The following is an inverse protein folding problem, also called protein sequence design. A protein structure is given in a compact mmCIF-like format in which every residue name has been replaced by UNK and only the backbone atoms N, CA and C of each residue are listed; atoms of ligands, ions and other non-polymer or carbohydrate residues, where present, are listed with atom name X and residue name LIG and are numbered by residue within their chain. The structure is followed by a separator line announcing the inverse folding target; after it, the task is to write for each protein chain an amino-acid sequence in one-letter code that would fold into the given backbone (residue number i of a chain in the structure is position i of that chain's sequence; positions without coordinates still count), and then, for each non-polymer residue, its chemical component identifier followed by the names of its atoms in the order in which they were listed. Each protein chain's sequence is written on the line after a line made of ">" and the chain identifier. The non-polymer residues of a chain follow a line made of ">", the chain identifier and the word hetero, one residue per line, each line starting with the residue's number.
data_IF_238131224964
#
_entry.id   IF_238131224964
#
_cell.length_a   1.000
_cell.length_b   1.000
_cell.length_c   1.000
_cell.angle_alpha   90.00
_cell.angle_beta   90.00
_cell.angle_gamma   90.00
#
_symmetry.space_group_name_H-M   'P 1'
#
loop_
_entity.id
_entity.type
_entity.pdbx_description
1 polymer ?
#
# COMPACT_ATOMS: atom_id res chain seq x y z
N UNK A 1 8.59 20.60 -11.22
CA UNK A 1 8.83 21.10 -10.16
C UNK A 1 10.06 20.54 -9.01
N UNK A 2 10.36 21.51 -8.66
CA UNK A 2 11.67 20.72 -7.76
C UNK A 2 10.78 20.52 -6.10
N UNK A 3 11.21 19.17 -6.61
CA UNK A 3 11.04 18.61 -5.15
C UNK A 3 12.01 18.92 -3.77
N UNK A 4 11.70 19.67 -3.05
CA UNK A 4 11.94 20.06 -2.07
C UNK A 4 12.11 19.03 -0.93
N UNK A 5 13.96 18.18 -0.60
CA UNK A 5 13.96 18.03 0.85
C UNK A 5 14.09 18.93 1.31
N UNK A 6 13.23 18.94 2.89
CA UNK A 6 13.28 20.20 3.82
C UNK A 6 13.92 18.91 4.74
N UNK A 7 15.20 19.05 5.27
CA UNK A 7 15.89 18.76 6.99
C UNK A 7 14.65 19.82 8.02
N UNK A 8 14.57 19.15 9.10
CA UNK A 8 13.80 20.21 10.11
C UNK A 8 13.29 21.37 10.04
N UNK A 9 12.12 21.86 9.32
CA UNK A 9 11.16 23.00 10.51
C UNK A 9 10.78 22.82 11.34
N UNK A 10 11.19 23.27 12.19
CA UNK A 10 10.94 23.19 13.77
C UNK A 10 9.57 24.04 14.01
N UNK A 11 8.52 23.21 13.69
CA UNK A 11 7.39 24.43 14.41
C UNK A 11 7.03 24.59 15.53
N UNK A 12 7.39 25.70 16.49
CA UNK A 12 6.91 25.84 17.61
C UNK A 12 5.58 26.53 17.45
N UNK A 13 4.65 25.69 18.40
CA UNK A 13 3.32 26.61 19.10
C UNK A 13 2.92 26.09 20.69
N UNK A 14 2.33 26.24 21.39
CA UNK A 14 1.95 26.15 22.63
C UNK A 14 0.74 25.45 22.88
N UNK A 15 0.94 24.42 23.74
CA UNK A 15 -0.46 23.89 24.22
C UNK A 15 -1.32 22.77 23.34
N UNK A 16 -2.01 21.78 24.07
CA UNK A 16 -1.84 21.08 25.29
C UNK A 16 -2.02 19.84 25.05
N UNK A 17 -1.88 18.88 26.19
CA UNK A 17 -1.90 17.58 26.61
C UNK A 17 -1.41 16.34 25.22
N UNK A 18 -0.22 16.21 25.24
CA UNK A 18 -0.27 14.64 24.16
C UNK A 18 1.27 14.16 24.07
N UNK A 19 2.01 13.25 24.69
CA UNK A 19 3.16 12.48 24.73
C UNK A 19 3.62 12.32 23.74
N UNK A 20 3.80 12.49 22.33
CA UNK A 20 4.07 12.45 20.96
C UNK A 20 4.62 13.34 19.98
N UNK A 21 4.46 14.72 20.70
CA UNK A 21 5.10 15.62 19.63
C UNK A 21 6.58 16.03 19.65
N UNK A 22 7.29 15.41 20.20
CA UNK A 22 8.55 16.11 20.09
C UNK A 22 9.39 15.33 18.63
N UNK A 23 9.11 14.10 18.37
CA UNK A 23 9.66 13.10 17.66
C UNK A 23 9.21 12.65 16.19
N UNK A 24 8.22 13.29 16.38
CA UNK A 24 7.05 12.86 14.57
C UNK A 24 7.59 13.98 14.40
N UNK A 25 6.97 14.09 12.83
CA UNK A 25 7.39 15.17 12.19
C UNK A 25 5.91 16.03 11.93
N UNK A 26 4.94 16.06 12.49
CA UNK A 26 3.40 16.75 12.39
C UNK A 26 2.92 16.00 13.84
N UNK A 27 2.49 17.31 14.55
CA UNK A 27 1.37 16.76 15.34
C UNK A 27 0.08 16.10 14.80
N UNK A 28 -0.94 15.66 15.98
CA UNK A 28 -1.93 14.85 15.45
C UNK A 28 -3.39 15.50 14.45
N UNK A 29 -3.15 16.94 14.93
CA UNK A 29 -4.26 18.03 14.01
C UNK A 29 -3.27 17.98 12.58
N UNK A 30 -1.55 18.71 12.54
CA UNK A 30 -1.02 18.54 10.99
C UNK A 30 -1.44 16.98 10.33
N UNK A 31 -1.43 15.82 10.83
CA UNK A 31 -1.24 14.58 10.50
C UNK A 31 -2.43 14.16 9.61
N UNK A 32 -3.73 14.66 10.59
CA UNK A 32 -5.04 14.91 10.03
C UNK A 32 -5.66 15.58 8.89
N UNK A 33 -4.53 16.40 8.91
CA UNK A 33 -4.90 17.55 7.83
C UNK A 33 -4.34 16.73 6.84
N UNK A 34 -3.11 16.73 6.57
CA UNK A 34 -2.09 16.23 5.54
C UNK A 34 -3.18 14.77 4.61
N UNK A 35 -3.23 13.91 6.22
CA UNK A 35 -4.39 12.79 5.14
C UNK A 35 -5.23 13.02 4.62
N UNK A 36 -6.43 14.39 5.43
CA UNK A 36 -7.52 14.46 4.58
C UNK A 36 -7.35 15.00 3.24
N UNK A 37 -6.04 16.17 2.97
CA UNK A 37 -5.93 16.73 1.90
C UNK A 37 -5.30 15.32 0.60
N UNK A 38 -4.60 14.63 1.03
CA UNK A 38 -3.71 13.86 0.04
C UNK A 38 -4.59 12.34 -0.15
N UNK A 39 -5.80 11.83 0.37
CA UNK A 39 -5.85 10.49 0.29
C UNK A 39 -6.96 10.20 -1.28
N UNK A 40 -7.37 11.96 -1.33
CA UNK A 40 -8.31 11.81 -2.29
C UNK A 40 -7.34 12.19 -3.63
N UNK A 41 -6.24 13.17 -3.35
CA UNK A 41 -5.96 13.77 -4.45
C UNK A 41 -5.28 12.74 -5.68
N UNK A 42 -5.10 13.32 -6.37
CA UNK A 42 -4.72 12.58 -7.82
C UNK A 42 -3.44 12.27 -7.98
N UNK A 43 -2.42 12.97 -6.93
CA UNK A 43 -0.94 12.03 -7.13
C UNK A 43 -1.05 10.86 -6.31
N UNK A 44 -1.64 10.91 -4.76
CA UNK A 44 -1.63 9.64 -4.35
C UNK A 44 -2.27 8.97 -5.00
N UNK A 45 -3.49 8.85 -5.69
CA UNK A 45 -4.36 7.66 -6.45
C UNK A 45 -3.36 7.51 -7.99
N UNK A 46 -2.91 8.38 -8.59
CA UNK A 46 -1.76 7.94 -9.68
C UNK A 46 -0.66 7.96 -9.60
N UNK A 47 0.44 8.09 -8.49
CA UNK A 47 1.64 7.55 -8.31
C UNK A 47 1.55 6.11 -7.74
N UNK A 48 1.00 6.61 -6.15
CA UNK A 48 1.18 5.09 -5.29
C UNK A 48 0.35 4.32 -5.69
N UNK A 49 -1.29 4.22 -6.19
CA UNK A 49 -1.84 3.21 -6.23
C UNK A 49 -1.57 2.29 -6.96
N UNK A 50 -1.83 3.15 -8.35
CA UNK A 50 -0.63 2.31 -9.61
C UNK A 50 -0.02 1.88 -9.56
N UNK A 51 1.22 1.53 -8.69
CA UNK A 51 2.35 1.18 -8.79
C UNK A 51 1.92 0.07 -8.17
N UNK A 52 0.71 -0.05 -6.93
CA UNK A 52 0.21 -1.25 -5.94
C UNK A 52 -0.33 -1.92 -6.80
N UNK A 53 -1.22 -1.66 -8.12
CA UNK A 53 -1.52 -2.25 -8.59
C UNK A 53 -1.23 -2.79 -9.83
N UNK A 54 -0.15 -2.73 -10.19
CA UNK A 54 0.75 -2.96 -10.91
C UNK A 54 1.94 -4.45 -10.91
N UNK A 55 2.30 -3.74 -9.20
CA UNK A 55 2.88 -4.82 -8.44
C UNK A 55 1.99 -5.98 -8.33
N UNK A 56 0.83 -5.97 -7.79
CA UNK A 56 -0.42 -7.02 -7.38
C UNK A 56 -0.46 -7.76 -8.81
N UNK A 57 -0.99 -7.04 -10.24
CA UNK A 57 -0.86 -7.69 -11.20
C UNK A 57 0.40 -8.30 -11.91
N UNK A 58 1.44 -7.74 -11.80
CA UNK A 58 2.73 -8.47 -12.32
C UNK A 58 3.44 -9.87 -11.43
N UNK A 59 2.74 -9.69 -10.16
CA UNK A 59 3.53 -10.68 -9.10
C UNK A 59 1.90 -11.94 -8.71
N UNK A 60 1.18 -11.90 -9.60
CA UNK A 60 0.16 -12.85 -8.80
C UNK A 60 0.28 -13.66 -8.84
N UNK A 61 0.90 -14.44 -9.69
CA UNK A 61 1.26 -16.05 -10.09
C UNK A 61 2.33 -16.38 -9.30
N UNK A 62 3.15 -15.66 -8.24
CA UNK A 62 4.30 -15.80 -7.17
C UNK A 62 3.32 -15.20 -6.38
N UNK A 63 2.09 -14.99 -5.55
CA UNK A 63 1.21 -14.24 -4.46
C UNK A 63 1.40 -14.97 -3.02
N UNK A 64 1.83 -16.32 -2.92
CA UNK A 64 1.97 -17.13 -2.15
C UNK A 64 3.84 -17.38 -1.85
N UNK A 65 4.14 -16.84 -1.91
CA UNK A 65 6.15 -16.40 -1.93
C UNK A 65 6.04 -15.56 -0.75
N UNK A 66 7.17 -15.66 -0.12
CA UNK A 66 7.89 -14.98 0.90
C UNK A 66 7.88 -13.76 0.55
N UNK A 67 8.65 -13.18 -0.84
CA UNK A 67 9.05 -12.12 -1.41
C UNK A 67 7.89 -11.38 -1.78
N UNK A 68 6.74 -11.65 -2.60
CA UNK A 68 5.58 -11.15 -2.68
C UNK A 68 5.21 -10.70 -0.91
N UNK A 69 5.04 -11.41 -0.01
CA UNK A 69 3.99 -11.21 1.04
C UNK A 69 4.75 -9.84 2.06
N UNK A 70 5.99 -9.69 1.95
CA UNK A 70 6.84 -8.67 2.47
C UNK A 70 6.35 -7.28 1.70
N UNK A 71 6.35 -7.30 0.35
CA UNK A 71 5.98 -6.35 -0.35
C UNK A 71 4.62 -6.09 0.24
N UNK A 72 3.79 -7.11 0.18
CA UNK A 72 2.04 -6.59 0.39
C UNK A 72 1.63 -6.38 1.97
N UNK A 73 2.74 -6.54 2.69
CA UNK A 73 2.84 -5.93 3.77
C UNK A 73 3.38 -4.85 4.24
N UNK A 74 4.00 -4.12 3.38
CA UNK A 74 4.42 -3.19 3.17
C UNK A 74 3.21 -1.95 2.42
N UNK A 75 2.67 -2.79 1.90
CA UNK A 75 1.49 -1.99 0.80
C UNK A 75 -0.19 -1.89 2.32
N UNK A 76 0.64 -2.99 3.12
CA UNK A 76 -0.70 -2.68 3.74
C UNK A 76 -1.05 -1.81 5.14
N UNK A 77 0.76 -1.47 5.49
CA UNK A 77 1.05 -0.35 6.25
C UNK A 77 1.01 1.12 5.42
N UNK A 78 1.16 1.15 4.02
CA UNK A 78 0.92 1.99 3.90
C UNK A 78 -0.55 2.40 3.33
N UNK A 79 -1.31 1.55 3.12
CA UNK A 79 -2.81 1.43 2.99
C UNK A 79 -3.81 2.11 4.19
N UNK A 80 -3.07 1.38 5.61
CA UNK A 80 -3.89 1.48 6.60
C UNK A 80 -2.95 0.85 7.94
N UNK A 81 -1.95 1.61 8.04
CA UNK A 81 -0.89 1.73 9.14
C UNK A 81 -0.97 3.32 10.03
N UNK A 82 -1.48 4.26 9.17
CA UNK A 82 -1.63 5.49 9.79
C UNK A 82 -0.30 6.47 9.93
N UNK A 83 0.70 5.57 9.37
CA UNK A 83 2.06 5.75 9.19
C UNK A 83 2.44 7.55 8.96
N UNK A 84 3.16 8.09 10.63
CA UNK A 84 3.77 9.44 10.34
C UNK A 84 5.84 9.38 10.35
N UNK A 85 5.95 10.16 9.65
CA UNK A 85 7.29 9.78 9.91
C UNK A 85 7.68 10.92 10.99
N UNK A 86 8.80 9.44 11.67
CA UNK A 86 9.73 10.41 13.14
C UNK A 86 10.93 9.75 13.06
N UNK A 87 11.21 10.01 14.16
CA UNK A 87 12.71 9.46 14.49
C UNK A 87 12.39 8.49 15.91
N UNK A 88 12.73 7.63 16.26
CA UNK A 88 12.31 6.12 17.18
C UNK A 88 12.84 5.31 17.32
N UNK A 89 12.86 4.61 18.37
CA UNK A 89 13.20 3.06 18.40
C UNK A 89 11.93 2.36 18.52
N UNK A 90 11.64 1.69 17.89
CA UNK A 90 10.41 0.59 17.90
C UNK A 90 9.22 1.74 18.03
N UNK A 91 9.03 2.79 17.39
CA UNK A 91 8.28 3.77 18.05
C UNK A 91 6.74 3.69 17.36
N UNK A 92 7.27 2.74 16.31
CA UNK A 92 5.77 2.52 15.54
C UNK A 92 4.91 1.88 16.37
N UNK A 93 5.01 0.48 16.63
CA UNK A 93 4.06 -0.30 17.57
C UNK A 93 3.10 0.46 19.05
N UNK A 94 3.94 1.93 19.37
CA UNK A 94 3.86 2.39 20.56
C UNK A 94 2.80 3.53 19.90
N UNK A 95 3.26 4.46 18.67
CA UNK A 95 2.95 6.06 18.80
C UNK A 95 2.28 6.17 17.09
N UNK A 96 2.61 5.12 16.26
CA UNK A 96 2.35 5.13 15.04
C UNK A 96 3.16 5.42 13.91
N UNK A 97 4.51 6.84 14.43
CA UNK A 97 5.33 6.75 13.14
C UNK A 97 6.80 6.48 13.82
N UNK A 98 7.48 6.64 12.62
CA UNK A 98 8.80 5.79 12.57
C UNK A 98 9.58 6.39 11.86
N UNK A 99 11.32 6.13 11.56
CA UNK A 99 11.58 6.35 10.28
C UNK A 99 11.78 5.26 9.11
N UNK A 100 12.47 5.58 7.97
CA UNK A 100 12.97 4.39 7.11
C UNK A 100 13.28 3.06 7.58
N UNK A 101 14.32 2.84 8.18
CA UNK A 101 14.83 1.77 8.68
C UNK A 101 14.46 1.12 9.61
N UNK A 102 13.47 2.01 10.25
CA UNK A 102 12.32 1.81 11.18
C UNK A 102 11.02 0.93 10.92
N UNK A 103 10.61 1.38 9.58
CA UNK A 103 9.89 0.66 8.78
C UNK A 103 10.33 -0.40 7.98
N UNK A 104 11.19 -0.16 7.29
CA UNK A 104 11.54 -1.39 7.01
C UNK A 104 11.84 -2.38 7.77
N UNK A 105 12.86 -2.41 9.06
CA UNK A 105 12.56 -3.43 9.91
C UNK A 105 11.71 -3.51 10.39
N UNK A 106 10.24 -3.00 10.79
CA UNK A 106 8.80 -3.33 10.73
C UNK A 106 8.69 -4.28 9.77
N UNK A 107 8.15 -4.32 8.45
CA UNK A 107 8.01 -4.81 7.53
C UNK A 107 8.79 -6.91 7.81
N UNK A 108 10.14 -6.40 7.79
CA UNK A 108 10.91 -7.77 7.97
C UNK A 108 10.71 -8.49 8.95
N UNK A 109 10.45 -8.04 10.43
CA UNK A 109 10.65 -8.43 11.56
C UNK A 109 8.81 -9.22 11.28
N UNK A 110 8.15 -8.76 10.68
CA UNK A 110 6.77 -9.57 10.79
C UNK A 110 6.80 -10.47 9.91
N UNK A 111 8.04 -11.24 8.88
CA UNK A 111 8.23 -12.44 8.56
C UNK A 111 9.65 -12.96 9.01
N UNK A 112 9.53 -12.65 10.33
CA UNK A 112 10.84 -13.40 11.10
C UNK A 112 12.41 -12.94 11.28
N UNK A 113 12.46 -12.03 9.75
CA UNK A 113 13.62 -12.21 10.21
C UNK A 113 14.27 -10.27 10.88
N UNK A 114 15.66 -10.71 11.52
CA UNK A 114 15.90 -9.70 12.71
C UNK A 114 16.58 -8.55 11.80
N UNK A 115 16.58 -7.10 11.56
CA UNK A 115 17.30 -6.20 10.56
C UNK A 115 17.19 -5.22 11.29
N UNK A 116 18.51 -4.31 11.09
CA UNK A 116 18.97 -3.35 12.03
C UNK A 116 18.06 -2.32 11.96
N UNK A 117 17.51 -1.50 12.73
CA UNK A 117 16.65 -0.33 12.69
C UNK A 117 17.60 0.65 12.14
N UNK A 118 18.78 0.50 12.14
CA UNK A 118 19.70 2.13 12.07
C UNK A 118 20.36 2.34 10.09
N UNK A 119 19.60 2.96 9.58
CA UNK A 119 20.02 3.17 8.31
C UNK A 119 21.31 3.22 7.90
N UNK A 120 22.17 3.45 8.55
CA UNK A 120 23.71 3.79 8.03
C UNK A 120 24.57 2.47 8.33
N UNK A 121 23.77 1.39 9.11
CA UNK A 121 24.10 -0.06 9.29
C UNK A 121 24.00 -1.19 8.34
N UNK A 122 23.59 -0.45 7.03
CA UNK A 122 22.59 -0.90 6.16
C UNK A 122 22.95 -2.22 5.36
N UNK A 123 24.30 -1.54 4.82
CA UNK A 123 25.94 -2.89 4.40
C UNK A 123 26.07 -4.27 4.71
N UNK A 124 25.73 -4.15 6.41
CA UNK A 124 25.51 -5.58 7.03
C UNK A 124 23.97 -6.48 6.47
N UNK A 125 23.16 -6.03 5.76
CA UNK A 125 21.96 -6.64 5.73
C UNK A 125 21.81 -7.24 4.57
N UNK A 126 21.35 -8.46 4.81
CA UNK A 126 21.59 -9.54 3.77
C UNK A 126 22.68 -9.60 2.95
N UNK A 127 22.56 -9.66 1.48
CA UNK A 127 24.02 -10.20 0.66
C UNK A 127 23.53 -8.68 -0.29
N UNK A 128 24.50 -8.15 -0.60
CA UNK A 128 24.68 -6.93 -1.70
C UNK A 128 24.98 -7.50 -2.80
N UNK A 129 23.49 -7.01 -3.81
CA UNK A 129 23.11 -6.97 -4.93
C UNK A 129 23.84 -7.01 -5.99
N UNK A 130 24.56 -7.96 -6.87
CA UNK A 130 25.72 -7.46 -8.11
C UNK A 130 25.07 -6.98 -9.31
N UNK A 131 26.13 -5.79 -9.92
CA UNK A 131 25.26 -5.45 -11.21
C UNK A 131 24.68 -4.00 -11.12
N UNK A 132 24.06 -3.92 -9.80
CA UNK A 132 22.91 -2.76 -9.43
C UNK A 132 23.49 -1.43 -9.30
N UNK A 133 23.36 -0.45 -10.41
CA UNK A 133 24.46 0.63 -10.29
C UNK A 133 23.41 1.78 -10.45
N UNK A 134 23.92 2.94 -10.78
CA UNK A 134 23.39 3.97 -11.22
C UNK A 134 24.34 4.57 -12.33
N UNK A 135 23.24 5.17 -13.45
CA UNK A 135 24.31 5.85 -14.86
C UNK A 135 23.38 7.15 -14.74
N UNK A 136 23.94 8.62 -15.49
CA UNK A 136 23.45 9.46 -16.43
C UNK A 136 23.17 9.15 -17.88
N UNK A 137 21.79 9.68 -18.06
CA UNK A 137 21.36 9.11 -19.49
C UNK A 137 20.78 10.41 -19.56
N UNK A 138 21.07 11.06 -20.72
CA UNK A 138 20.71 12.40 -21.39
C UNK A 138 20.33 13.70 -19.96
N UNK A 139 21.25 13.74 -19.01
CA UNK A 139 21.52 14.47 -18.16
C UNK A 139 20.17 14.30 -16.93
N UNK A 140 19.41 13.05 -17.14
CA UNK A 140 18.57 12.16 -16.12
C UNK A 140 19.35 11.16 -15.32
N UNK A 141 19.12 11.01 -13.79
CA UNK A 141 19.92 9.45 -13.05
C UNK A 141 18.91 8.69 -13.76
N UNK A 142 19.54 7.28 -13.90
CA UNK A 142 18.66 5.96 -13.89
C UNK A 142 19.23 5.11 -13.02
N UNK A 143 18.69 3.60 -12.32
CA UNK A 143 19.42 2.71 -12.21
C UNK A 143 20.12 1.79 -13.22
N UNK A 144 20.76 0.79 -12.84
CA UNK A 144 21.55 -0.06 -14.05
C UNK A 144 21.31 -1.18 -13.50
N UNK A 145 21.24 -2.25 -14.28
CA UNK A 145 21.20 -3.90 -13.65
C UNK A 145 19.99 -3.91 -13.03
N UNK A 146 19.32 -3.35 -13.51
CA UNK A 146 17.62 -3.49 -12.78
C UNK A 146 17.18 -4.81 -12.46
N UNK A 147 17.13 -5.90 -13.99
CA UNK A 147 17.12 -7.58 -14.24
C UNK A 147 18.04 -8.22 -12.98
N UNK A 148 18.82 -7.72 -12.27
CA UNK A 148 19.64 -8.79 -10.87
C UNK A 148 18.82 -8.33 -9.68
N UNK A 149 17.34 -7.30 -9.60
CA UNK A 149 16.31 -7.07 -8.65
C UNK A 149 15.03 -8.12 -8.49
N UNK A 150 15.06 -8.16 -7.52
CA UNK A 150 14.17 -9.25 -7.17
C UNK A 150 13.42 -8.03 -6.21
N UNK A 151 12.24 -8.80 -6.09
CA UNK A 151 10.91 -7.83 -5.07
C UNK A 151 11.11 -8.18 -3.69
N UNK A 152 11.34 -7.45 -3.32
CA UNK A 152 11.55 -7.58 -1.56
C UNK A 152 13.37 -7.84 -1.12
N UNK A 153 14.40 -6.98 -2.55
CA UNK A 153 15.10 -6.29 -2.05
C UNK A 153 15.19 -5.07 -1.31
N UNK A 154 15.93 -4.48 -0.65
CA UNK A 154 16.31 -3.28 -0.19
C UNK A 154 17.00 -1.84 -0.80
N UNK A 155 16.47 -1.23 -1.21
CA UNK A 155 17.52 -0.47 -2.02
C UNK A 155 17.83 0.61 -0.79
N UNK A 156 19.26 1.26 -0.83
CA UNK A 156 19.55 2.20 0.12
C UNK A 156 20.32 3.30 -0.62
N UNK A 157 19.85 4.60 0.20
CA UNK A 157 20.87 6.07 -0.38
C UNK A 157 21.69 6.35 0.89
N UNK A 158 22.66 6.87 0.39
CA UNK A 158 23.74 7.56 1.15
C UNK A 158 24.16 8.86 0.86
N UNK A 159 24.46 9.34 2.04
CA UNK A 159 25.07 11.02 2.33
C UNK A 159 26.19 10.72 1.93
N UNK A 160 27.06 12.12 2.37
CA UNK A 160 28.49 12.19 2.37
C UNK A 160 29.21 10.79 3.20
N UNK A 161 28.78 10.16 4.24
CA UNK A 161 29.36 9.20 5.08
C UNK A 161 28.65 7.85 5.51
N UNK A 162 27.06 7.87 5.09
CA UNK A 162 26.21 7.28 5.92
C UNK A 162 25.05 6.95 4.73
N UNK A 163 25.04 5.71 4.97
CA UNK A 163 23.16 5.44 4.24
C UNK A 163 22.10 6.63 5.10
N UNK A 164 21.41 7.04 4.42
CA UNK A 164 20.56 8.14 5.29
C UNK A 164 19.20 7.77 4.45
N UNK A 165 18.79 6.82 4.19
CA UNK A 165 17.64 6.53 3.82
C UNK A 165 17.72 4.89 3.37
N UNK A 166 16.46 4.32 3.56
CA UNK A 166 16.42 2.69 3.00
C UNK A 166 14.94 2.37 2.38
N UNK A 167 14.60 1.45 1.74
CA UNK A 167 12.93 1.27 0.81
C UNK A 167 13.22 -0.30 0.27
N UNK A 168 12.05 -0.47 0.10
CA UNK A 168 11.70 -2.07 -0.44
C UNK A 168 11.32 -2.03 -1.73
N UNK A 169 12.23 -2.94 -2.30
CA UNK A 169 11.69 -3.07 -3.72
C UNK A 169 10.88 -3.52 -4.19
N UNK A 170 9.84 -2.86 -4.96
CA UNK A 170 8.33 -3.52 -5.34
C UNK A 170 8.62 -4.13 -6.84
N UNK A 171 9.68 -4.37 -7.73
CA UNK A 171 9.45 -4.67 -9.07
C UNK A 171 9.66 -3.43 -9.91
N UNK A 172 8.73 -3.46 -11.27
CA UNK A 172 8.77 -2.02 -11.73
C UNK A 172 7.29 -1.68 -11.98
N UNK A 173 7.11 -0.09 -12.49
CA UNK A 173 5.90 0.18 -12.97
C UNK A 173 5.65 -0.48 -14.48
N UNK A 174 4.41 -0.07 -14.70
CA UNK A 174 4.19 -0.37 -16.48
C UNK A 174 5.19 0.25 -17.65
N UNK A 175 6.03 1.17 -17.01
CA UNK A 175 6.64 1.85 -18.11
C UNK A 175 8.20 0.83 -17.94
N UNK A 176 8.17 0.01 -17.10
CA UNK A 176 9.94 -0.89 -16.39
C UNK A 176 10.56 0.09 -15.82
N UNK A 177 10.25 0.94 -15.28
CA UNK A 177 10.65 1.65 -14.36
C UNK A 177 10.63 1.03 -13.09
N UNK A 178 12.08 1.22 -12.38
CA UNK A 178 11.88 0.49 -10.64
C UNK A 178 11.48 1.26 -9.69
N UNK A 179 10.54 0.68 -9.25
CA UNK A 179 9.50 1.09 -8.13
C UNK A 179 10.06 0.43 -6.61
N UNK A 180 10.32 1.37 -5.39
CA UNK A 180 10.66 0.87 -4.05
C UNK A 180 9.25 1.79 -3.66
N UNK A 181 9.31 1.01 -2.20
CA UNK A 181 7.96 1.72 -1.06
C UNK A 181 8.78 1.80 0.27
N UNK A 182 8.70 2.82 0.54
CA UNK A 182 9.27 3.22 1.74
C UNK A 182 8.96 4.92 2.78
N UNK A 183 9.24 5.69 2.92
CA UNK A 183 9.10 6.66 4.28
C UNK A 183 9.45 7.64 2.79
N UNK A 184 8.12 8.41 2.58
CA UNK A 184 7.95 9.47 1.68
C UNK A 184 7.17 10.95 2.11
N UNK A 185 7.36 11.99 2.32
CA UNK A 185 7.18 13.06 2.44
C UNK A 185 5.95 13.89 1.66
N UNK A 186 6.21 13.96 0.57
CA UNK A 186 5.98 14.67 -0.60
C UNK A 186 5.10 14.19 -0.91
N UNK A 187 3.24 14.79 -0.81
CA UNK A 187 1.92 14.49 -1.45
C UNK A 187 1.33 12.96 -1.06
N UNK A 188 1.69 12.47 -0.38
CA UNK A 188 1.33 11.11 0.66
C UNK A 188 0.17 11.72 1.41
N UNK A 189 -1.02 10.57 2.15
CA UNK A 189 -1.53 11.28 2.99
C UNK A 189 -0.85 10.41 4.11
N UNK A 190 0.24 9.48 4.29
CA UNK A 190 0.44 8.92 5.20
C UNK A 190 2.06 8.89 5.03
N UNK A 191 3.09 8.92 6.14
CA UNK A 191 4.21 9.32 5.77
C UNK A 191 5.01 7.73 5.17
N UNK A 192 4.03 7.25 4.27
CA UNK A 192 4.33 5.83 3.60
C UNK A 192 4.37 6.21 1.94
N UNK A 193 4.79 5.67 1.14
CA UNK A 193 4.53 5.93 -0.41
C UNK A 193 5.39 5.35 -0.72
N UNK A 194 5.57 4.93 -2.40
CA UNK A 194 6.32 4.18 -3.29
C UNK A 194 7.41 5.33 -4.12
N UNK A 195 8.26 5.09 -4.25
CA UNK A 195 9.06 5.96 -5.63
C UNK A 195 9.90 5.09 -6.92
N UNK A 196 9.29 6.31 -8.33
CA UNK A 196 9.98 5.38 -9.48
C UNK A 196 10.21 6.50 -9.72
N UNK A 197 10.55 7.68 -9.26
CA UNK A 197 11.13 8.21 -10.36
C UNK A 197 12.80 8.45 -9.64
N UNK A 198 14.13 8.46 -10.42
CA UNK A 198 15.27 8.21 -10.46
C UNK A 198 16.16 9.26 -10.50
N UNK A 199 15.06 10.29 -10.89
CA UNK A 199 15.71 11.97 -11.42
C UNK A 199 16.12 12.46 -9.74
N UNK A 200 17.21 13.18 -9.83
CA UNK A 200 17.51 14.29 -8.81
C UNK A 200 18.15 13.43 -7.88
N UNK A 201 18.15 13.51 -6.45
CA UNK A 201 18.53 12.73 -5.15
C UNK A 201 18.40 11.04 -5.35
N UNK A 202 17.30 10.87 -5.96
CA UNK A 202 17.08 9.34 -5.58
C UNK A 202 17.74 8.49 -6.64
N UNK A 203 18.21 8.96 -7.87
CA UNK A 203 19.27 8.31 -9.01
C UNK A 203 20.60 8.93 -8.31
N UNK A 204 21.23 10.02 -7.79
CA UNK A 204 22.22 10.65 -7.52
C UNK A 204 22.88 10.17 -6.51
N UNK A 205 21.80 9.71 -5.18
CA UNK A 205 22.94 9.13 -3.99
C UNK A 205 22.10 7.69 -3.86
N UNK A 206 21.91 7.51 -4.87
CA UNK A 206 21.26 5.30 -5.17
C UNK A 206 23.11 4.97 -4.77
N UNK A 207 22.92 4.10 -3.71
CA UNK A 207 24.22 3.37 -2.95
C UNK A 207 24.00 1.92 -3.07
N UNK A 208 23.44 1.27 -3.02
CA UNK A 208 23.76 -0.43 -3.29
C UNK A 208 22.03 -1.14 -3.09
N UNK A 209 21.72 -2.11 -3.47
CA UNK A 209 20.78 -2.85 -3.32
C UNK A 209 21.08 -4.41 -2.45
N UNK A 210 20.36 -4.61 -1.51
CA UNK A 210 20.44 -5.44 -0.69
C UNK A 210 19.40 -6.65 -0.16
N UNK A 211 19.83 -7.97 -0.76
CA UNK A 211 18.76 -9.05 -0.85
C UNK A 211 18.97 -9.35 0.61
N UNK A 212 17.49 -9.69 1.25
CA UNK A 212 17.54 -10.45 2.89
C UNK A 212 17.11 -11.38 2.33
N UNK A 213 16.02 -11.91 1.01
CA UNK A 213 15.06 -12.91 0.94
C UNK A 213 15.82 -14.16 0.52
N UNK A 214 15.73 -15.44 0.83
CA UNK A 214 16.85 -16.35 0.63
C UNK A 214 16.29 -17.16 -0.81
N UNK A 215 16.85 -17.58 -1.92
CA UNK A 215 15.92 -18.00 -3.02
C UNK A 215 14.84 -18.85 -3.21
N UNK A 216 14.63 -19.57 -2.21
CA UNK A 216 13.52 -20.22 -1.55
C UNK A 216 12.07 -19.27 -1.63
N UNK A 217 12.07 -17.98 -1.22
CA UNK A 217 11.24 -16.96 -0.20
C UNK A 217 11.00 -16.71 -1.90
N UNK A 218 11.20 -16.74 -2.51
CA UNK A 218 11.21 -16.70 -4.30
C UNK A 218 9.67 -17.10 -5.15
N UNK A 219 9.43 -18.72 -4.30
CA UNK A 219 8.79 -19.38 -4.90
C UNK A 219 7.55 -19.68 -3.98
N UNK A 220 8.02 -19.93 -2.30
CA UNK A 220 7.03 -20.07 -1.46
C UNK A 220 7.52 -19.29 0.01
N UNK A 221 6.63 -20.01 0.93
CA UNK A 221 6.76 -19.39 2.16
C UNK A 221 8.00 -20.51 3.00
N UNK A 222 8.62 -21.57 2.56
CA UNK A 222 8.70 -22.37 3.76
C UNK A 222 9.73 -21.68 4.57
N UNK A 223 9.68 -22.60 5.77
CA UNK A 223 10.75 -21.61 6.78
C UNK A 223 10.47 -20.51 7.36
N UNK A 224 9.37 -19.59 6.81
CA UNK A 224 9.53 -18.50 7.45
C UNK A 224 7.73 -18.78 8.22
N UNK A 225 7.55 -18.39 9.45
CA UNK A 225 6.64 -17.69 10.03
C UNK A 225 6.35 -16.56 9.63
N UNK A 226 5.12 -15.91 9.47
CA UNK A 226 4.39 -14.58 9.76
C UNK A 226 3.27 -14.21 10.70
N UNK A 227 4.24 -13.32 11.24
CA UNK A 227 3.12 -12.46 12.56
C UNK A 227 2.03 -11.91 12.04
N UNK A 228 1.02 -11.41 12.65
CA UNK A 228 0.17 -10.30 12.09
C UNK A 228 0.80 -9.05 12.19
N UNK A 229 0.40 -8.22 11.10
CA UNK A 229 0.72 -6.94 11.50
C UNK A 229 1.05 -6.16 12.80
N UNK A 230 1.64 -5.18 13.29
CA UNK A 230 1.70 -4.49 14.61
C UNK A 230 0.95 -3.50 14.35
N UNK A 231 -0.15 -3.60 15.34
CA UNK A 231 -1.16 -2.34 15.57
C UNK A 231 -0.72 -1.36 16.62
N UNK A 232 0.13 -0.04 16.14
CA UNK A 232 0.08 0.64 17.53
C UNK A 232 -1.30 0.99 18.43
N UNK A 233 -0.58 0.97 20.05
CA UNK A 233 -1.49 1.30 21.06
C UNK A 233 -1.84 2.49 20.99
N UNK A 234 -1.32 3.64 20.71
CA UNK A 234 -1.35 4.94 20.41
C UNK A 234 -1.20 5.69 18.98
N UNK A 235 -2.04 6.64 18.30
CA UNK A 235 -1.08 7.15 17.14
C UNK A 235 -1.28 8.16 17.00
N UNK A 236 -0.13 8.80 16.58
CA UNK A 236 0.02 10.66 16.24
C UNK A 236 -1.43 10.61 14.79
N UNK A 237 -1.53 9.93 13.76
CA UNK A 237 -2.61 10.07 12.87
C UNK A 237 -3.49 8.45 13.36
N UNK A 238 -4.55 8.79 14.35
CA UNK A 238 -5.51 8.27 14.47
C UNK A 238 -6.25 7.24 13.21
N UNK A 239 -6.51 6.29 13.15
CA UNK A 239 -7.23 5.40 12.71
C UNK A 239 -8.93 6.11 11.21
N UNK A 240 -8.54 6.77 10.08
CA UNK A 240 -9.61 7.63 9.43
C UNK A 240 -10.68 6.62 9.31
N UNK A 241 -10.46 5.28 8.99
CA UNK A 241 -11.62 4.26 8.30
C UNK A 241 -10.96 3.27 9.46
N UNK A 242 -12.07 2.06 10.17
CA UNK A 242 -11.41 0.82 10.48
C UNK A 242 -10.49 0.04 9.63
N UNK A 243 -9.42 -0.24 10.51
CA UNK A 243 -8.31 -1.03 10.24
C UNK A 243 -8.52 -2.39 9.69
N UNK A 244 -8.48 -2.76 8.70
CA UNK A 244 -8.98 -4.25 8.33
C UNK A 244 -7.79 -5.09 8.51
N UNK A 245 -8.34 -6.59 9.37
CA UNK A 245 -7.55 -7.43 9.67
C UNK A 245 -6.92 -7.95 8.62
N UNK A 246 -5.07 -8.23 8.25
CA UNK A 246 -4.58 -9.14 7.40
C UNK A 246 -5.14 -10.09 7.19
N UNK A 247 -5.53 -10.55 5.84
CA UNK A 247 -6.05 -12.07 5.70
C UNK A 247 -4.93 -12.93 4.94
N UNK A 248 -3.72 -12.61 4.94
CA UNK A 248 -2.48 -13.32 4.57
C UNK A 248 -2.15 -13.53 3.27
N UNK A 249 -1.73 -14.43 2.69
CA UNK A 249 -1.17 -14.90 1.34
C UNK A 249 -2.94 -15.50 0.96
N UNK A 250 -3.55 -15.09 0.22
CA UNK A 250 -4.45 -15.41 -0.20
C UNK A 250 -4.17 -16.60 -0.88
N UNK A 251 -3.87 -17.91 -0.70
CA UNK A 251 -3.23 -19.02 -1.05
C UNK A 251 -4.75 -19.69 -1.84
N UNK A 252 -4.96 -19.71 -2.69
CA UNK A 252 -6.24 -20.68 -3.47
C UNK A 252 -6.27 -22.24 -2.99
N UNK A 253 -7.62 -21.88 -2.14
CA UNK A 253 -8.07 -22.90 -1.46
C UNK A 253 -8.54 -24.07 -2.28
N UNK A 254 -7.77 -24.95 -2.48
CA UNK A 254 -8.22 -26.64 -3.32
C UNK A 254 -8.67 -27.70 -2.09
N UNK A 255 -9.38 -28.14 -2.36
CA UNK A 255 -10.42 -28.97 -1.84
C UNK A 255 -9.79 -30.03 -0.18
N UNK A 256 -11.23 -29.60 0.50
CA UNK A 256 -11.38 -30.14 1.62
C UNK A 256 -12.63 -30.62 1.74
N UNK A 257 -12.85 -31.70 1.14
CA UNK A 257 -14.07 -32.63 1.15
C UNK A 257 -14.26 -33.08 2.48
N UNK A 258 -15.63 -33.05 2.69
CA UNK A 258 -16.43 -33.78 3.94
C UNK A 258 -17.93 -33.64 4.03
N UNK A 259 -18.63 -34.66 3.40
CA UNK A 259 -20.00 -35.09 3.25
C UNK A 259 -21.08 -35.16 4.50
N UNK A 260 -21.52 -34.64 4.88
CA UNK A 260 -22.32 -35.08 6.00
C UNK A 260 -24.15 -35.12 5.64
N UNK A 261 -25.18 -35.54 5.14
CA UNK A 261 -26.22 -35.98 4.57
C UNK A 261 -26.70 -36.48 6.33
N UNK A 262 -28.34 -36.68 6.95
CA UNK A 262 -29.60 -36.09 6.31
C UNK A 262 -30.41 -36.32 7.30
N UNK A 263 -31.79 -35.61 6.44
CA UNK A 263 -33.02 -35.33 7.18
C UNK A 263 -33.03 -34.48 8.43
N UNK A 264 -34.20 -34.03 8.98
CA UNK A 264 -36.09 -33.62 8.65
C UNK A 264 -36.41 -32.81 9.75
N UNK A 265 -37.91 -32.50 9.69
CA UNK A 265 -39.33 -32.07 8.66
C UNK A 265 -40.07 -31.95 8.96
N UNK A 266 -41.00 -31.35 8.36
CA UNK A 266 -42.19 -30.30 8.74
C UNK A 266 -42.59 -28.76 8.28
N UNK A 267 -43.66 -28.83 8.01
CA UNK A 267 -44.11 -28.06 7.26
C UNK A 267 -45.77 -28.01 7.52
N UNK A 268 -46.63 -27.21 7.86
CA UNK A 268 -48.04 -26.61 7.15
C UNK A 268 -48.23 -24.95 7.59
N UNK A 269 -49.29 -23.97 6.37
CA UNK A 269 -49.00 -23.23 5.93
C UNK A 269 -50.08 -22.04 5.84
N UNK A 270 -49.61 -20.97 5.60
CA UNK A 270 -50.22 -19.89 5.31
C UNK A 270 -51.29 -18.70 6.06
N UNK A 271 -51.50 -16.81 5.96
CA UNK A 271 -51.71 -16.81 4.02
C UNK A 271 -50.86 -15.28 3.64
N UNK A 272 -50.69 -15.09 2.45
CA UNK A 272 -49.74 -14.35 1.84
C UNK A 272 -49.96 -12.99 1.94
N UNK A 273 -49.49 -12.54 1.93
CA UNK A 273 -49.65 -10.28 1.52
C UNK A 273 -48.89 -9.87 0.19
N UNK A 274 -49.43 -9.39 -0.61
CA UNK A 274 -49.06 -8.84 -1.98
C UNK A 274 -47.96 -8.88 -2.12
N UNK A 275 -47.60 -8.97 -3.72
CA UNK A 275 -46.12 -9.02 -4.53
C UNK A 275 -45.45 -7.59 -4.25
N UNK A 276 -44.41 -7.49 -3.90
CA UNK A 276 -43.49 -6.25 -3.45
C UNK A 276 -42.57 -6.51 -4.94
N UNK A 277 -41.97 -5.33 -5.62
CA UNK A 277 -42.16 -5.13 -6.63
C UNK A 277 -40.48 -5.53 -6.64
N UNK A 278 -39.72 -6.58 -6.52
CA UNK A 278 -38.35 -6.96 -6.38
C UNK A 278 -37.20 -6.55 -7.18
N UNK A 279 -36.97 -5.24 -7.66
CA UNK A 279 -36.04 -4.62 -8.33
C UNK A 279 -34.79 -5.76 -7.85
N UNK A 280 -33.98 -5.82 -8.83
CA UNK A 280 -33.04 -7.02 -8.69
C UNK A 280 -32.02 -5.53 -8.45
N UNK A 281 -31.08 -5.54 -7.38
CA UNK A 281 -30.06 -4.44 -6.77
C UNK A 281 -28.33 -5.34 -7.57
N UNK A 282 -28.12 -4.34 -8.43
CA UNK A 282 -26.72 -4.86 -8.94
C UNK A 282 -25.49 -3.64 -8.58
N UNK A 283 -24.31 -4.69 -8.29
CA UNK A 283 -23.63 -3.82 -7.65
C UNK A 283 -21.73 -3.70 -8.74
N UNK A 284 -21.45 -2.76 -8.48
CA UNK A 284 -19.96 -3.06 -9.33
C UNK A 284 -18.99 -2.80 -7.87
N UNK A 285 -18.29 -4.16 -8.21
CA UNK A 285 -17.06 -4.54 -7.62
C UNK A 285 -15.77 -4.29 -8.17
N UNK A 286 -14.54 -4.34 -7.44
CA UNK A 286 -13.05 -4.23 -8.49
C UNK A 286 -13.09 -5.99 -8.51
N UNK A 287 -12.31 -6.21 -9.34
CA UNK A 287 -11.76 -7.57 -9.93
C UNK A 287 -10.41 -7.56 -9.46
N UNK A 288 -9.08 -6.44 -9.32
CA UNK A 288 -8.23 -6.51 -9.09
C UNK A 288 -7.52 -5.58 -7.79
N UNK A 289 -7.11 -5.33 -6.94
CA UNK A 289 -6.84 -4.03 -5.96
C UNK A 289 -8.18 -3.01 -5.87
N UNK A 290 -7.98 -1.96 -5.96
CA UNK A 290 -8.98 -1.11 -6.11
C UNK A 290 -9.60 0.08 -7.66
N UNK A 291 -10.31 0.68 -7.49
CA UNK A 291 -10.76 1.05 -8.73
C UNK A 291 -10.64 2.92 -8.40
N UNK A 292 -10.54 4.17 -8.84
CA UNK A 292 -11.23 5.30 -8.65
C UNK A 292 -12.54 5.40 -8.61
N UNK A 293 -13.01 6.39 -7.79
CA UNK A 293 -14.42 6.98 -7.70
C UNK A 293 -13.98 8.01 -8.53
N UNK A 294 -15.06 8.81 -9.31
CA UNK A 294 -14.66 9.84 -10.16
C UNK A 294 -15.91 10.99 -9.81
N UNK A 295 -15.52 12.24 -9.63
CA UNK A 295 -17.13 13.43 -9.74
C UNK A 295 -17.46 13.63 -11.07
N UNK A 296 -16.92 13.04 -11.64
CA UNK A 296 -18.28 13.31 -12.72
C UNK A 296 -17.95 12.09 -13.39
N UNK A 297 -18.14 12.08 -14.57
CA UNK A 297 -18.19 10.23 -16.30
C UNK A 297 -17.24 11.34 -16.80
N UNK A 298 -16.22 11.50 -16.11
CA UNK A 298 -14.78 12.14 -17.01
C UNK A 298 -13.89 11.33 -16.63
N UNK A 299 -12.54 11.14 -17.47
CA UNK A 299 -11.17 10.46 -17.12
C UNK A 299 -10.58 11.84 -16.11
N UNK A 300 -10.41 13.09 -16.40
CA UNK A 300 -10.14 14.37 -16.44
C UNK A 300 -10.85 14.96 -15.01
N UNK A 301 -12.02 14.42 -14.58
CA UNK A 301 -12.45 14.70 -13.35
C UNK A 301 -11.74 14.13 -12.18
N UNK A 302 -12.27 14.95 -10.74
CA UNK A 302 -11.27 14.82 -10.05
C UNK A 302 -12.22 13.32 -9.22
N UNK A 303 -10.64 12.64 -8.34
CA UNK A 303 -11.12 11.53 -8.23
C UNK A 303 -11.31 12.25 -6.44
N UNK A 304 -12.77 11.09 -6.26
CA UNK A 304 -13.12 11.63 -4.86
C UNK A 304 -13.46 10.30 -3.31
N UNK A 305 -12.89 9.95 -4.02
CA UNK A 305 -12.58 8.24 -3.27
C UNK A 305 -12.39 6.89 -4.38
N UNK A 306 -12.49 5.74 -3.50
CA UNK A 306 -12.20 4.19 -4.08
C UNK A 306 -12.72 3.51 -4.53
N UNK A 307 -13.21 2.21 -4.71
CA UNK A 307 -13.56 1.27 -4.28
C UNK A 307 -12.32 0.04 -4.09
N UNK A 308 -12.14 -0.31 -2.58
CA UNK A 308 -11.60 -1.39 -2.02
C UNK A 308 -11.63 -2.81 -2.86
N UNK A 309 -11.17 -3.64 -3.21
CA UNK A 309 -11.43 -5.05 -3.18
C UNK A 309 -12.51 -5.66 -1.97
N UNK A 310 -13.32 -6.79 -2.31
CA UNK A 310 -14.27 -6.90 -1.76
C UNK A 310 -15.23 -5.97 -1.77
N UNK A 311 -15.29 -5.02 -1.80
CA UNK A 311 -15.98 -3.82 -1.50
C UNK A 311 -17.41 -3.87 -2.35
N UNK A 312 -18.39 -3.67 -2.36
CA UNK A 312 -19.59 -3.21 -3.35
C UNK A 312 -20.20 -1.68 -3.57
N UNK A 313 -19.97 -0.93 -4.41
CA UNK A 313 -21.08 0.03 -4.83
C UNK A 313 -22.58 -0.71 -5.63
N UNK A 314 -23.20 0.16 -5.05
CA UNK A 314 -24.65 -0.22 -5.52
C UNK A 314 -24.46 0.69 -7.00
N UNK A 315 -24.90 -0.36 -8.10
CA UNK A 315 -25.36 0.34 -9.44
C UNK A 315 -26.46 1.29 -9.79
N UNK A 316 -26.48 2.47 -9.94
CA UNK A 316 -27.16 3.47 -10.42
C UNK A 316 -27.52 2.99 -11.99
N UNK A 317 -26.97 2.87 -12.39
CA UNK A 317 -26.73 3.04 -14.36
C UNK A 317 -25.55 3.27 -14.75
N UNK A 318 -25.35 2.40 -16.10
CA UNK A 318 -23.96 2.99 -17.46
C UNK A 318 -24.55 4.26 -17.52
N UNK A 319 -23.80 5.17 -17.41
CA UNK A 319 -23.88 6.30 -17.68
C UNK A 319 -23.51 6.87 -19.27
N UNK A 320 -22.18 6.07 -19.62
CA UNK A 320 -21.69 6.04 -21.12
C UNK A 320 -20.89 4.79 -21.00
N UNK A 321 -20.43 4.38 -21.87
CA UNK A 321 -19.65 3.36 -22.42
C UNK A 321 -18.38 3.46 -21.75
N UNK A 322 -17.84 4.35 -20.84
CA UNK A 322 -16.63 4.13 -19.88
C UNK A 322 -16.84 3.98 -18.45
N UNK A 323 -18.26 4.74 -18.15
CA UNK A 323 -18.53 4.84 -16.81
C UNK A 323 -20.00 4.27 -16.53
N UNK A 324 -19.34 3.70 -15.57
CA UNK A 324 -21.30 3.65 -14.43
C UNK A 324 -21.00 4.86 -13.57
N UNK A 325 -22.33 5.08 -12.85
CA UNK A 325 -23.01 5.72 -12.14
C UNK A 325 -23.10 5.02 -10.94
N UNK A 326 -22.19 4.94 -9.98
CA UNK A 326 -22.83 4.67 -8.54
C UNK A 326 -23.53 5.36 -7.55
N UNK A 327 -24.01 4.55 -6.15
CA UNK A 327 -23.91 4.76 -5.06
C UNK A 327 -23.56 4.51 -4.08
N UNK A 328 -22.00 5.57 -3.19
CA UNK A 328 -21.13 5.20 -2.64
C UNK A 328 -21.25 6.26 -1.02
N UNK A 329 -21.57 5.57 -0.29
CA UNK A 329 -21.81 6.43 1.17
C UNK A 329 -22.59 7.39 1.08
N UNK A 330 -23.87 6.99 0.57
CA UNK A 330 -24.68 8.50 -0.20
C UNK A 330 -24.94 9.19 -0.78
N UNK A 331 -23.28 9.07 -1.40
CA UNK A 331 -23.21 10.13 -3.03
C UNK A 331 -23.52 9.24 -3.99
N UNK A 332 -23.62 9.95 -4.88
CA UNK A 332 -23.49 9.59 -6.13
C UNK A 332 -21.89 9.93 -7.02
N UNK A 333 -21.13 8.99 -7.11
CA UNK A 333 -20.26 8.83 -7.93
C UNK A 333 -19.65 7.97 -9.13
N UNK A 334 -18.78 8.19 -9.82
CA UNK A 334 -18.40 7.49 -11.38
C UNK A 334 -17.20 6.54 -11.31
N UNK A 335 -17.56 5.33 -11.75
CA UNK A 335 -16.55 4.47 -12.17
C UNK A 335 -15.78 3.86 -12.91
N UNK A 336 -15.38 3.08 -13.70
CA UNK A 336 -14.97 2.87 -15.12
C UNK A 336 -15.91 1.59 -15.58
N UNK A 337 -16.18 1.89 -16.25
CA UNK A 337 -16.86 0.24 -17.16
C UNK A 337 -15.94 -1.09 -17.33
N UNK A 338 -14.59 -0.61 -17.50
CA UNK A 338 -13.35 -1.24 -17.92
C UNK A 338 -13.44 -2.85 -17.05
N UNK A 339 -13.48 -3.97 -17.90
CA UNK A 339 -13.97 -5.31 -17.63
C UNK A 339 -12.18 -5.69 -17.23
N UNK A 340 -11.46 -4.89 -17.55
CA UNK A 340 -10.05 -5.53 -16.92
C UNK A 340 -9.95 -4.93 -14.91
N UNK A 341 -10.50 -3.45 -14.45
CA UNK A 341 -10.68 -3.29 -13.71
C UNK A 341 -11.90 -3.49 -12.87
N UNK A 342 -13.43 -3.60 -13.15
CA UNK A 342 -14.61 -3.89 -12.71
C UNK A 342 -15.30 -4.89 -13.28
N UNK A 343 -16.47 -5.17 -12.95
CA UNK A 343 -17.45 -6.27 -12.84
C UNK A 343 -18.79 -5.40 -12.37
N UNK A 344 -20.00 -6.26 -13.01
CA UNK A 344 -21.44 -6.16 -12.29
C UNK A 344 -21.49 -7.36 -12.13
N UNK A 345 -22.06 -7.26 -10.47
CA UNK A 345 -22.51 -8.60 -9.90
C UNK A 345 -23.82 -8.47 -9.68
N UNK A 346 -24.43 -9.47 -9.85
CA UNK A 346 -26.28 -9.05 -9.32
C UNK A 346 -26.14 -9.52 -7.94
N UNK A 347 -26.93 -9.43 -6.92
CA UNK A 347 -27.57 -10.05 -5.79
C UNK A 347 -29.20 -11.08 -6.07
#
# INVERSE_FOLDING_TARGET
>A
MKKRIIGLTLAMSLGITGIASANASYTTSEAIAKYNKYINADSYVKDELYNVADFRSKYANVSGSLAYQIVDRAIWYMENGYFVYGHGNDAYGKYGYEDCSGFTRLVYGDFGFNITGTSANYDSVGTKVAGVGKKKVNGKWQLTGIENLRIGDILTWQEKDHISHVAIYMGTNRDGQPVVLGTRDDGNPTGLGTIDSWSYWWGENFHSARRVVPDAGFTGMAGHKINPPVIPSSYVLPPQKKVPAWTGPNTGSNSGSNSGSNSGSGQQPQPTPPAENTQKKEYVVTKNGWVSFKASASSSSATVGRLELGQKAELIKKANQYWYQVKWNGKTVYITTNTKYTQVVKQ
#
